data_IF_860960935459
#
_entry.id   IF_860960935459
#
_cell.length_a   1.000
_cell.length_b   1.000
_cell.length_c   1.000
_cell.angle_alpha   90.00
_cell.angle_beta   90.00
_cell.angle_gamma   90.00
#
_symmetry.space_group_name_H-M   'P 1'
#
loop_
_entity.id
_entity.type
_entity.pdbx_description
1 polymer ?
#
# COMPACT_ATOMS: atom_id res chain seq x y z
N UNK A 1 0.67 -0.97 -6.22
CA UNK A 1 1.57 -1.08 -5.40
C UNK A 1 2.03 0.21 -5.34
N UNK A 2 2.76 1.05 -4.02
CA UNK A 2 3.09 1.86 -4.43
C UNK A 2 5.11 1.72 -4.12
N UNK A 3 5.52 2.70 -4.50
CA UNK A 3 7.32 2.83 -5.01
C UNK A 3 7.65 2.09 -5.83
N UNK A 4 7.14 2.34 -6.93
CA UNK A 4 7.36 1.70 -8.70
C UNK A 4 8.58 1.05 -8.29
N UNK A 5 9.72 2.61 -8.30
CA UNK A 5 11.00 2.06 -8.38
C UNK A 5 11.76 0.95 -7.98
N UNK A 6 11.21 0.84 -6.55
CA UNK A 6 11.52 -0.05 -5.65
C UNK A 6 10.97 -1.64 -6.19
N UNK A 7 10.74 -2.24 -7.14
CA UNK A 7 9.76 -3.35 -7.05
C UNK A 7 9.97 -4.68 -8.18
N UNK A 8 10.61 -3.84 -9.36
CA UNK A 8 11.01 -4.95 -10.19
C UNK A 8 12.95 -5.20 -10.82
N UNK A 9 13.51 -3.90 -10.89
CA UNK A 9 15.01 -3.79 -10.97
C UNK A 9 16.07 -3.11 -9.93
N UNK A 10 16.83 -3.97 -9.67
CA UNK A 10 17.98 -3.27 -9.01
C UNK A 10 18.31 -1.48 -9.18
N UNK A 11 18.58 -1.96 -10.25
CA UNK A 11 19.01 -0.86 -10.90
C UNK A 11 18.38 0.65 -10.81
N UNK A 12 17.15 0.78 -10.60
CA UNK A 12 16.38 1.85 -9.92
C UNK A 12 15.59 1.64 -8.62
N UNK A 13 15.88 0.73 -7.76
CA UNK A 13 15.84 0.42 -6.25
C UNK A 13 16.92 1.51 -5.46
N UNK A 14 16.01 2.08 -4.53
CA UNK A 14 16.74 3.00 -3.65
C UNK A 14 17.80 2.77 -2.80
N UNK A 15 18.02 1.44 -2.60
CA UNK A 15 19.04 0.33 -1.92
C UNK A 15 19.93 -0.56 -2.77
N UNK A 16 19.71 -0.09 -3.54
CA UNK A 16 20.40 -1.05 -4.84
C UNK A 16 20.49 -2.72 -5.02
N UNK A 17 18.75 -2.59 -4.52
CA UNK A 17 18.08 -4.10 -4.13
C UNK A 17 16.33 -3.56 -4.63
N UNK A 18 16.21 -4.82 -5.52
CA UNK A 18 14.39 -4.62 -5.75
C UNK A 18 13.77 -5.75 -5.42
N UNK A 19 12.38 -5.48 -4.98
CA UNK A 19 11.52 -6.53 -4.29
C UNK A 19 11.34 -8.33 -4.85
N UNK A 20 12.12 -8.15 -6.15
CA UNK A 20 12.23 -9.39 -7.30
C UNK A 20 10.83 -9.17 -7.64
N UNK A 21 9.83 -8.38 -7.84
CA UNK A 21 8.40 -8.60 -8.43
C UNK A 21 8.12 -9.15 -9.83
N UNK A 22 9.58 -8.87 -10.56
CA UNK A 22 9.59 -8.75 -12.00
C UNK A 22 9.55 -10.77 -12.08
N UNK A 23 10.52 -11.68 -11.78
CA UNK A 23 10.63 -13.20 -11.05
C UNK A 23 8.97 -13.52 -10.71
N UNK A 24 8.88 -13.16 -9.84
CA UNK A 24 7.07 -13.63 -9.05
C UNK A 24 6.30 -13.54 -10.28
N UNK A 25 6.25 -12.13 -11.00
CA UNK A 25 5.30 -12.26 -11.90
C UNK A 25 5.21 -13.35 -13.15
N UNK A 26 7.00 -13.82 -13.65
CA UNK A 26 7.04 -14.38 -14.56
C UNK A 26 6.15 -15.52 -14.36
N UNK A 27 6.88 -15.81 -12.24
CA UNK A 27 6.29 -17.18 -12.49
C UNK A 27 4.43 -17.36 -11.66
N UNK A 28 4.15 -16.38 -11.76
CA UNK A 28 2.30 -16.44 -11.71
C UNK A 28 1.82 -15.32 -12.30
N UNK A 29 2.02 -15.61 -13.58
CA UNK A 29 1.06 -15.05 -15.01
C UNK A 29 -0.78 -14.05 -14.80
N UNK A 30 -1.21 -14.55 -13.42
CA UNK A 30 -2.41 -14.18 -13.56
C UNK A 30 -2.66 -13.02 -12.40
N UNK A 31 -0.95 -12.24 -12.30
CA UNK A 31 -0.99 -11.09 -11.40
C UNK A 31 -0.60 -10.04 -12.32
N UNK A 32 -1.55 -8.71 -11.96
CA UNK A 32 -0.98 -7.43 -12.77
C UNK A 32 -0.91 -6.29 -11.77
N UNK A 33 0.53 -6.04 -12.09
CA UNK A 33 0.91 -5.58 -10.81
C UNK A 33 0.99 -3.70 -11.56
N UNK A 34 0.75 -2.74 -10.79
CA UNK A 34 0.45 -1.66 -11.16
C UNK A 34 1.16 -0.92 -10.18
N UNK A 35 2.33 -0.18 -10.42
CA UNK A 35 2.85 0.91 -9.09
C UNK A 35 3.25 2.27 -9.80
N UNK A 36 2.61 3.07 -9.29
CA UNK A 36 3.13 4.24 -9.93
C UNK A 36 4.44 5.21 -9.01
N UNK A 37 5.00 5.97 -9.37
CA UNK A 37 6.30 6.49 -8.75
C UNK A 37 5.62 7.25 -7.44
N UNK A 38 6.44 7.56 -6.76
CA UNK A 38 6.30 8.69 -5.96
C UNK A 38 6.99 9.79 -6.30
N UNK A 39 6.79 10.93 -5.75
CA UNK A 39 7.33 12.09 -5.61
C UNK A 39 8.91 12.27 -5.03
N UNK A 40 10.21 12.23 -5.61
CA UNK A 40 11.57 12.00 -5.24
C UNK A 40 12.03 13.39 -4.94
N UNK A 41 11.61 14.76 -4.82
CA UNK A 41 11.80 15.86 -4.30
C UNK A 41 11.96 16.12 -2.84
N UNK A 42 13.02 16.40 -2.06
CA UNK A 42 13.24 16.23 -0.34
C UNK A 42 12.40 15.67 0.12
N UNK A 43 11.19 16.03 1.01
CA UNK A 43 10.12 15.06 1.72
C UNK A 43 9.05 15.00 1.46
N UNK A 44 9.08 15.00 0.02
CA UNK A 44 7.26 14.67 -1.15
C UNK A 44 6.99 13.23 -1.28
N UNK A 45 8.05 12.62 -1.06
CA UNK A 45 7.52 11.15 -0.85
C UNK A 45 6.58 10.97 0.65
N UNK A 46 7.05 11.49 1.51
CA UNK A 46 6.30 11.26 3.21
C UNK A 46 5.13 12.07 3.19
N UNK A 47 4.96 13.34 2.32
CA UNK A 47 3.87 13.90 2.41
C UNK A 47 2.98 13.32 1.40
N UNK A 48 3.12 13.03 0.18
CA UNK A 48 2.37 12.14 -0.40
C UNK A 48 1.89 10.50 0.43
N UNK A 49 2.62 10.03 1.08
CA UNK A 49 2.43 8.70 1.84
C UNK A 49 1.73 9.11 3.32
N UNK A 50 1.47 9.92 3.52
CA UNK A 50 0.96 10.73 5.13
C UNK A 50 -0.55 11.06 4.99
N UNK A 51 -1.55 10.18 5.10
CA UNK A 51 -3.03 10.67 5.39
C UNK A 51 -3.45 11.56 6.78
N UNK A 52 -2.53 12.03 6.98
CA UNK A 52 -2.80 12.89 8.34
C UNK A 52 -1.55 13.98 8.71
N UNK A 53 -1.96 14.88 9.21
CA UNK A 53 -0.75 15.99 9.55
C UNK A 53 -0.33 15.40 10.54
N UNK A 54 0.58 15.53 10.49
CA UNK A 54 2.00 15.09 11.30
C UNK A 54 3.43 15.72 12.06
N UNK A 55 3.35 15.80 13.31
CA UNK A 55 4.47 16.89 14.06
C UNK A 55 5.46 15.74 13.23
N UNK A 56 5.66 14.81 12.97
CA UNK A 56 6.97 13.65 13.05
C UNK A 56 7.72 14.26 11.94
N UNK A 57 9.08 14.44 11.92
CA UNK A 57 9.94 14.53 11.08
C UNK A 57 9.85 16.01 10.50
N UNK A 58 10.03 16.52 11.65
CA UNK A 58 9.88 18.43 11.37
C UNK A 58 8.57 19.02 10.73
N UNK A 59 7.27 18.32 10.92
CA UNK A 59 6.18 18.83 10.64
C UNK A 59 5.76 18.05 8.99
N UNK A 60 4.64 17.22 9.09
CA UNK A 60 4.53 16.53 7.56
C UNK A 60 2.97 17.09 7.33
N UNK A 61 2.62 18.24 6.22
CA UNK A 61 1.49 18.02 5.71
C UNK A 61 0.90 16.85 5.29
N UNK A 62 0.60 16.13 5.39
CA UNK A 62 0.07 14.95 4.48
C UNK A 62 -0.95 15.38 3.72
N UNK A 63 -0.57 14.94 2.56
CA UNK A 63 -1.36 14.47 1.06
C UNK A 63 -2.13 13.61 0.47
N UNK A 64 -2.00 11.96 1.78
CA UNK A 64 -2.46 10.82 1.53
C UNK A 64 -3.53 10.95 1.04
N UNK A 65 -4.71 12.01 1.48
CA UNK A 65 -6.08 11.92 0.82
C UNK A 65 -6.09 11.88 -0.08
N UNK A 66 -5.68 12.97 -0.52
CA UNK A 66 -5.63 13.31 -2.20
C UNK A 66 -4.84 12.29 -2.83
N UNK A 67 -3.89 11.94 -3.01
CA UNK A 67 -2.90 10.86 -3.63
C UNK A 67 -3.81 9.44 -3.58
N UNK A 68 -4.74 9.18 -2.43
CA UNK A 68 -5.42 7.77 -2.39
C UNK A 68 -6.87 8.33 -3.17
N UNK A 69 -7.45 9.23 -3.14
CA UNK A 69 -8.65 9.89 -4.35
C UNK A 69 -7.79 9.71 -5.45
N UNK A 70 -6.95 10.45 -5.95
CA UNK A 70 -6.11 10.23 -7.79
C UNK A 70 -6.05 8.54 -7.84
N UNK A 71 -5.45 8.17 -6.56
CA UNK A 71 -5.03 6.74 -7.16
C UNK A 71 -6.56 5.80 -7.19
N UNK A 72 -7.17 5.84 -6.86
CA UNK A 72 -9.01 5.34 -6.97
C UNK A 72 -9.84 5.87 -7.93
N UNK A 73 -9.82 6.80 -8.01
CA UNK A 73 -10.67 7.72 -9.00
C UNK A 73 -10.12 8.04 -10.59
N UNK A 74 -8.75 7.82 -10.74
CA UNK A 74 -8.33 8.36 -11.93
C UNK A 74 -6.95 7.03 -12.66
N UNK A 75 -6.08 6.64 -11.31
CA UNK A 75 -5.11 5.85 -11.79
C UNK A 75 -5.91 4.44 -12.40
N UNK A 76 -6.11 3.75 -10.94
CA UNK A 76 -7.07 2.72 -10.91
C UNK A 76 -8.23 2.51 -12.33
N UNK A 77 -9.13 3.44 -12.38
CA UNK A 77 -10.05 3.04 -13.62
C UNK A 77 -9.40 2.85 -15.18
N UNK A 78 -7.74 3.80 -15.25
CA UNK A 78 -6.96 3.95 -16.33
C UNK A 78 -6.75 2.69 -16.20
N UNK A 79 -5.62 2.13 -15.69
CA UNK A 79 -5.07 0.69 -15.91
C UNK A 79 -6.64 -0.56 -15.96
N UNK A 80 -7.38 -0.10 -15.45
CA UNK A 80 -8.64 -1.06 -16.02
C UNK A 80 -9.33 -1.24 -17.15
N UNK A 81 -8.95 0.10 -17.60
CA UNK A 81 -9.88 0.08 -18.82
C UNK A 81 -8.44 0.13 -20.12
N UNK A 82 -7.25 0.23 -19.57
CA UNK A 82 -5.87 -0.29 -20.90
C UNK A 82 -5.50 -2.17 -19.99
N UNK A 83 -5.73 -2.58 -19.59
CA UNK A 83 -4.66 -3.88 -19.26
C UNK A 83 -6.38 -4.72 -19.15
N UNK A 84 -6.28 -6.52 -19.12
CA UNK A 84 -7.44 -7.15 -18.56
C UNK A 84 -7.35 -7.39 -17.24
N UNK A 85 -7.66 -6.66 -16.76
CA UNK A 85 -7.90 -6.80 -15.40
C UNK A 85 -8.91 -6.89 -14.65
N UNK A 86 -9.44 -7.74 -13.67
CA UNK A 86 -10.89 -7.93 -13.07
C UNK A 86 -10.32 -7.10 -11.99
N UNK A 87 -11.46 -6.26 -12.42
CA UNK A 87 -11.53 -4.82 -11.88
C UNK A 87 -12.41 -4.60 -10.60
N UNK A 88 -12.29 -5.16 -9.99
CA UNK A 88 -13.85 -5.64 -8.48
C UNK A 88 -13.24 -5.99 -7.64
N UNK A 89 -13.28 -5.25 -6.61
CA UNK A 89 -12.85 -5.31 -4.84
C UNK A 89 -12.46 -6.59 -4.80
N UNK A 90 -12.93 -7.63 -4.71
CA UNK A 90 -12.26 -9.15 -4.36
C UNK A 90 -10.99 -9.37 -5.28
N UNK A 91 -10.65 -8.95 -6.41
CA UNK A 91 -9.39 -9.53 -7.08
C UNK A 91 -8.12 -7.68 -7.18
N UNK A 92 -8.61 -6.64 -5.85
CA UNK A 92 -7.92 -5.60 -6.07
C UNK A 92 -7.30 -5.51 -5.15
N UNK A 93 -5.90 -5.66 -4.88
CA UNK A 93 -4.95 -5.70 -3.44
C UNK A 93 -4.05 -4.36 -3.34
N UNK A 94 -3.51 -3.63 -2.38
CA UNK A 94 -3.07 -3.12 -2.47
C UNK A 94 -1.68 -3.13 -1.59
N UNK A 95 -0.59 -2.52 -1.79
CA UNK A 95 0.70 -2.88 -1.10
C UNK A 95 2.04 -1.75 -0.88
N UNK A 96 2.71 -1.77 -0.20
CA UNK A 96 4.05 -1.09 0.16
C UNK A 96 4.91 -1.45 1.50
N UNK A 97 6.00 -0.50 1.23
CA UNK A 97 6.75 -0.84 2.60
C UNK A 97 6.92 0.17 3.57
N UNK A 98 7.28 0.58 4.70
CA UNK A 98 7.34 1.67 5.43
C UNK A 98 6.00 2.59 5.48
N UNK A 99 6.25 3.53 5.19
CA UNK A 99 5.11 5.07 4.83
C UNK A 99 4.01 4.41 3.51
N UNK A 100 4.79 3.47 2.47
CA UNK A 100 4.02 2.72 1.58
C UNK A 100 2.73 1.65 2.41
N UNK A 101 2.95 1.05 3.26
CA UNK A 101 2.67 0.13 4.69
C UNK A 101 1.17 1.33 5.18
N UNK A 102 1.92 2.08 5.48
CA UNK A 102 0.30 3.26 6.05
C UNK A 102 -0.40 3.27 5.55
N UNK A 103 0.48 3.75 4.37
CA UNK A 103 -0.99 4.32 3.08
C UNK A 103 -1.52 2.95 2.94
N UNK A 104 -1.45 1.52 2.69
CA UNK A 104 -1.58 0.47 2.26
C UNK A 104 -3.20 0.30 3.46
N UNK A 105 -2.65 0.27 5.01
CA UNK A 105 -2.93 0.18 5.39
C UNK A 105 -4.43 1.24 6.07
N UNK A 106 -4.14 2.43 5.58
CA UNK A 106 -5.19 2.98 5.58
C UNK A 106 -6.24 3.45 4.54
N UNK A 107 -5.44 2.53 3.13
CA UNK A 107 -6.40 2.30 2.00
C UNK A 107 -7.45 1.07 2.31
N UNK A 108 -7.16 0.07 3.28
CA UNK A 108 -7.79 -0.82 3.40
C UNK A 108 -9.24 -0.67 4.16
N UNK A 109 -8.74 0.19 4.94
CA UNK A 109 -9.83 0.63 6.19
C UNK A 109 -10.71 1.95 5.16
N UNK A 110 -10.13 3.33 4.75
CA UNK A 110 -10.98 4.14 4.02
C UNK A 110 -11.36 3.88 2.64
N UNK A 111 -11.00 3.31 2.00
CA UNK A 111 -11.31 2.77 0.42
C UNK A 111 -11.52 1.23 0.47
N UNK A 112 -12.30 0.57 1.58
CA UNK A 112 -12.44 -0.63 1.68
C UNK A 112 -13.57 -1.20 0.47
N UNK A 113 -13.71 -0.27 -0.27
CA UNK A 113 -15.15 -0.29 -1.45
C UNK A 113 -14.49 -0.87 -2.35
N UNK A 114 -13.01 -0.23 -2.33
CA UNK A 114 -11.88 -0.79 -3.46
C UNK A 114 -11.09 -1.93 -3.33
N UNK A 115 -10.36 -1.47 -2.10
CA UNK A 115 -9.51 -2.93 -1.76
C UNK A 115 -10.23 -3.93 -1.11
N UNK A 116 -10.12 -4.90 -0.95
CA UNK A 116 -10.09 -6.06 -0.40
C UNK A 116 -9.00 -6.91 0.23
N UNK A 117 -7.69 -6.32 0.29
CA UNK A 117 -6.56 -6.98 0.33
C UNK A 117 -5.13 -5.90 0.60
N UNK A 118 -4.68 -5.94 1.87
CA UNK A 118 -3.58 -4.86 1.64
C UNK A 118 -2.32 -6.16 2.22
N UNK A 119 -1.03 -5.60 1.46
CA UNK A 119 0.48 -6.01 2.06
C UNK A 119 1.03 -4.95 2.59
N UNK A 120 1.27 -4.86 3.99
CA UNK A 120 1.85 -3.45 4.92
C UNK A 120 3.01 -4.28 5.97
N UNK A 121 4.25 -4.86 5.09
CA UNK A 121 5.41 -4.95 5.87
C UNK A 121 5.60 -3.30 6.21
N UNK A 122 5.61 -2.66 7.53
CA UNK A 122 5.55 -1.82 8.41
C UNK A 122 6.53 -2.35 10.11
N UNK A 123 7.29 -1.77 10.15
CA UNK A 123 8.27 -2.02 11.37
C UNK A 123 7.18 -1.30 12.11
N UNK A 124 6.89 -2.29 13.16
CA UNK A 124 6.03 -2.35 14.44
C UNK A 124 5.88 -1.15 14.97
N UNK A 125 7.07 -0.44 15.13
CA UNK A 125 7.67 1.22 15.83
C UNK A 125 6.68 1.81 15.00
N UNK A 126 6.31 2.02 13.93
CA UNK A 126 5.73 3.35 13.10
C UNK A 126 4.64 2.84 13.41
N UNK A 127 4.15 1.61 13.50
CA UNK A 127 2.81 1.88 13.52
C UNK A 127 1.49 1.79 14.80
N UNK A 128 2.71 2.01 15.73
CA UNK A 128 1.49 2.44 16.69
C UNK A 128 1.14 3.71 17.39
N UNK A 129 1.85 4.80 16.34
CA UNK A 129 2.12 6.58 16.77
C UNK A 129 0.97 6.65 15.96
N UNK A 130 0.78 6.31 14.59
CA UNK A 130 -0.45 6.11 14.01
C UNK A 130 -2.03 5.86 14.10
N UNK A 131 -1.81 4.89 15.28
CA UNK A 131 -2.73 4.52 15.92
C UNK A 131 -3.58 5.70 17.06
N UNK A 132 -2.34 6.50 17.14
CA UNK A 132 -2.74 7.34 18.26
C UNK A 132 -3.82 9.08 17.88
N UNK A 133 -3.66 8.87 16.51
CA UNK A 133 -4.39 9.86 15.57
C UNK A 133 -5.66 9.88 14.89
N UNK A 134 -5.91 8.40 15.27
CA UNK A 134 -7.60 7.55 14.64
C UNK A 134 -8.52 7.73 16.02
N UNK A 135 -8.10 8.52 16.64
CA UNK A 135 -8.93 8.27 18.26
C UNK A 135 -10.31 8.52 17.63
N UNK A 136 -11.07 8.47 17.23
CA UNK A 136 -12.50 9.63 16.76
C UNK A 136 -12.78 8.48 15.43
N UNK A 137 -12.94 7.74 14.89
CA UNK A 137 -13.84 6.63 14.01
C UNK A 137 -14.63 5.58 15.05
N UNK A 138 -15.74 6.10 14.81
CA UNK A 138 -16.62 5.18 15.34
C UNK A 138 -16.95 3.72 15.01
N UNK A 139 -16.55 2.85 16.21
CA UNK A 139 -17.01 0.96 15.81
C UNK A 139 -17.96 0.98 15.09
N UNK A 140 -17.33 0.60 14.02
CA UNK A 140 -18.70 -0.61 13.13
C UNK A 140 -17.44 -1.60 13.01
N UNK A 141 -17.47 -2.53 13.55
CA UNK A 141 -17.03 -3.73 14.24
C UNK A 141 -16.98 -4.97 12.42
N UNK A 142 -16.00 -5.09 12.11
CA UNK A 142 -15.59 -5.76 10.60
C UNK A 142 -15.35 -7.00 10.84
N UNK A 143 -16.78 -7.95 9.87
CA UNK A 143 -16.37 -9.38 10.28
C UNK A 143 -14.56 -10.38 10.12
N UNK A 144 -14.70 -10.66 11.15
CA UNK A 144 -12.96 -11.46 11.29
C UNK A 144 -12.81 -12.12 10.32
N UNK A 145 -12.02 -11.83 9.37
CA UNK A 145 -10.92 -12.30 8.17
C UNK A 145 -9.48 -12.53 8.85
N UNK A 146 -9.15 -13.89 8.78
CA UNK A 146 -7.39 -14.45 9.09
C UNK A 146 -6.93 -13.39 8.89
N UNK A 147 -5.63 -12.81 10.00
CA UNK A 147 -4.30 -12.14 8.93
C UNK A 147 -3.31 -13.45 8.55
N UNK A 148 -3.13 -12.80 7.13
CA UNK A 148 -1.60 -13.78 6.82
C UNK A 148 -0.54 -14.23 7.65
N UNK A 149 -0.52 -13.81 8.89
CA UNK A 149 0.52 -14.31 9.61
C UNK A 149 0.41 -15.74 10.89
N UNK A 150 -1.49 -16.08 10.54
CA UNK A 150 -1.36 -17.20 10.63
C UNK A 150 -1.04 -18.52 10.33
N UNK A 151 -0.56 -18.36 8.77
CA UNK A 151 -0.75 -19.58 7.81
C UNK A 151 0.77 -19.98 7.47
N UNK A 152 1.61 -19.14 8.48
CA UNK A 152 2.95 -20.17 8.33
C UNK A 152 3.39 -20.97 9.36
N UNK A 153 2.54 -21.11 10.18
CA UNK A 153 2.74 -21.91 11.61
C UNK A 153 2.19 -23.57 11.35
N UNK A 154 1.63 -24.01 10.09
CA UNK A 154 0.95 -25.56 9.55
C UNK A 154 1.80 -26.43 8.75
N UNK A 155 3.18 -26.08 8.64
CA UNK A 155 3.85 -27.23 8.15
C UNK A 155 5.36 -27.42 8.74
N UNK A 156 4.61 -27.92 9.92
CA UNK A 156 5.81 -29.16 10.67
C UNK A 156 4.70 -29.73 11.49
N UNK A 157 4.41 -30.90 11.28
CA UNK A 157 4.04 -31.78 11.52
C UNK A 157 3.86 -33.30 10.44
#
# INVERSE_FOLDING_TARGET
>A
MFDGHNLFFDSTATYGTCWGLKEYCDAHPNWIIAAPECNHEGNKRLEEYCPYQSDWFGGITGTGHEYMEWLTKKFKPMMDKRYPTLPGRANTAIGGSSMGGLMSLYAITAYNKVFSKAACPVALGAAVHAGAAAGDCQRHDPPRHPCLSELGRKRER
#
